data_IF_299964227642
#
_entry.id   IF_299964227642
#
_cell.length_a   1.000
_cell.length_b   1.000
_cell.length_c   1.000
_cell.angle_alpha   90.00
_cell.angle_beta   90.00
_cell.angle_gamma   90.00
#
_symmetry.space_group_name_H-M   'P 1'
#
loop_
_entity.id
_entity.type
_entity.pdbx_description
1 polymer ?
#
# COMPACT_ATOMS: atom_id res chain seq x y z
N UNK A 1 -11.47 -1.97 -10.81
CA UNK A 1 -10.18 -1.86 -11.13
C UNK A 1 -9.09 -1.92 -10.67
N UNK A 2 -8.06 -2.03 -10.67
CA UNK A 2 -6.24 -2.05 -10.50
C UNK A 2 -5.72 -1.13 -10.97
N UNK A 3 -5.17 -0.62 -9.49
CA UNK A 3 -4.20 0.36 -10.06
C UNK A 3 -2.67 -0.08 -9.32
N UNK A 4 -1.63 -0.09 -10.28
CA UNK A 4 -0.33 -0.32 -9.65
C UNK A 4 0.18 0.85 -9.29
N UNK A 5 1.25 1.51 -8.31
CA UNK A 5 1.89 2.24 -8.43
C UNK A 5 3.29 2.24 -7.74
N UNK A 6 4.17 1.96 -9.00
CA UNK A 6 5.36 1.64 -9.05
C UNK A 6 6.72 2.24 -9.31
N UNK A 7 8.16 1.87 -9.27
CA UNK A 7 9.34 2.89 -9.35
C UNK A 7 9.87 2.93 -7.78
N UNK A 8 10.83 3.57 -8.26
CA UNK A 8 12.54 4.01 -7.28
C UNK A 8 11.94 5.59 -6.76
N UNK A 9 11.04 6.21 -7.28
CA UNK A 9 11.05 7.75 -7.17
C UNK A 9 10.22 7.71 -5.99
N UNK A 10 10.16 9.33 -5.19
CA UNK A 10 9.36 9.40 -4.15
C UNK A 10 7.67 9.79 -4.26
N UNK A 11 6.76 9.33 -3.63
CA UNK A 11 5.36 9.97 -4.01
C UNK A 11 4.22 8.26 -4.09
N UNK A 12 4.84 7.33 -4.42
CA UNK A 12 3.91 6.38 -4.34
C UNK A 12 2.76 5.96 -3.32
N UNK A 13 2.60 5.97 -2.32
CA UNK A 13 2.34 5.94 -1.07
C UNK A 13 1.46 7.25 -0.99
N UNK A 14 1.99 8.71 -1.04
CA UNK A 14 1.48 10.02 -1.51
C UNK A 14 0.46 10.24 -2.54
N UNK A 15 0.48 9.43 -4.13
CA UNK A 15 -0.37 9.28 -4.79
C UNK A 15 -1.61 8.76 -4.17
N UNK A 16 -1.16 7.41 -3.79
CA UNK A 16 -2.52 6.53 -3.00
C UNK A 16 -3.31 6.82 -2.23
N UNK A 17 -2.79 8.17 -1.33
CA UNK A 17 -3.79 9.15 -0.15
C UNK A 17 -4.25 9.74 -1.14
N UNK A 18 -3.75 10.64 -1.92
CA UNK A 18 -4.68 11.46 -3.31
C UNK A 18 -5.63 11.30 -3.52
N UNK A 19 -5.56 9.60 -4.09
CA UNK A 19 -6.87 8.94 -4.83
C UNK A 19 -7.50 8.73 -3.51
N UNK A 20 -7.30 8.28 -2.22
CA UNK A 20 -8.00 8.27 -0.99
C UNK A 20 -8.73 9.60 -0.80
N UNK A 21 -8.24 10.52 -0.77
CA UNK A 21 -8.80 11.98 -0.67
C UNK A 21 -10.40 12.41 -1.62
N UNK A 22 -9.55 11.84 -2.86
CA UNK A 22 -10.54 12.04 -4.06
C UNK A 22 -11.97 11.09 -3.83
N UNK A 23 -11.47 10.03 -3.45
CA UNK A 23 -12.82 9.24 -3.44
C UNK A 23 -13.62 9.51 -2.02
N UNK A 24 -12.85 9.79 -0.98
CA UNK A 24 -14.04 10.53 0.07
C UNK A 24 -14.15 11.82 -0.04
N UNK A 25 -14.16 12.49 -1.22
CA UNK A 25 -14.35 13.81 -1.58
C UNK A 25 -15.89 13.28 -2.56
N UNK A 26 -15.76 12.24 -2.92
CA UNK A 26 -17.05 11.63 -3.79
C UNK A 26 -17.87 10.90 -2.60
N UNK A 27 -17.75 11.11 -1.56
CA UNK A 27 -18.89 10.55 -0.83
C UNK A 27 -18.47 8.54 -0.31
N UNK A 28 -17.58 8.50 -1.50
CA UNK A 28 -17.06 7.16 -1.08
C UNK A 28 -15.93 6.78 0.19
N UNK A 29 -15.94 5.11 0.39
CA UNK A 29 -15.30 4.42 1.46
C UNK A 29 -14.13 3.98 1.49
N UNK A 30 -12.90 4.20 2.00
CA UNK A 30 -11.55 3.62 1.60
C UNK A 30 -10.89 3.01 2.73
N UNK A 31 -10.54 1.75 2.44
CA UNK A 31 -9.87 1.31 3.42
C UNK A 31 -8.06 1.27 2.88
N UNK A 32 -6.94 1.42 4.20
CA UNK A 32 -5.87 1.58 3.42
C UNK A 32 -5.12 0.63 4.49
N UNK A 33 -4.65 -0.66 3.77
CA UNK A 33 -3.67 -1.63 4.52
C UNK A 33 -2.11 -1.41 4.51
N UNK A 34 -1.56 -0.86 5.28
CA UNK A 34 0.21 -0.96 5.18
C UNK A 34 0.54 -1.70 5.69
N UNK A 35 1.57 -2.68 5.02
CA UNK A 35 2.49 -3.44 4.97
C UNK A 35 3.64 -2.74 5.17
N UNK A 36 4.64 -3.77 6.19
CA UNK A 36 5.97 -3.64 6.61
C UNK A 36 6.07 -2.39 7.44
N UNK A 37 4.71 -1.45 7.78
CA UNK A 37 4.81 0.27 8.77
C UNK A 37 4.54 -0.49 10.01
N UNK A 38 4.54 0.23 10.95
CA UNK A 38 3.94 0.73 12.14
C UNK A 38 4.18 2.15 13.11
N UNK A 39 3.72 2.44 13.62
CA UNK A 39 4.11 3.81 14.28
C UNK A 39 3.44 4.90 13.59
N UNK A 40 3.47 5.90 14.08
CA UNK A 40 2.91 7.04 13.92
C UNK A 40 3.66 7.83 12.67
N UNK A 41 3.08 7.77 11.58
CA UNK A 41 3.22 8.52 10.79
C UNK A 41 2.50 9.81 10.40
N UNK A 42 2.94 10.78 9.95
CA UNK A 42 2.24 12.25 9.99
C UNK A 42 1.12 12.10 9.03
N UNK A 43 0.80 11.57 7.78
CA UNK A 43 -0.36 11.59 7.07
C UNK A 43 -1.02 10.31 8.23
N UNK A 44 -0.38 9.92 9.23
CA UNK A 44 -1.90 8.83 9.74
C UNK A 44 -2.92 9.89 10.58
N UNK A 45 -2.00 11.08 11.53
CA UNK A 45 -2.62 12.05 12.00
C UNK A 45 -3.69 13.06 11.59
N UNK A 46 -3.47 13.17 9.77
CA UNK A 46 -4.39 13.68 9.43
C UNK A 46 -5.52 12.78 8.57
N UNK A 47 -5.04 11.54 8.45
CA UNK A 47 -6.19 10.68 7.26
C UNK A 47 -7.22 9.92 8.62
N UNK A 48 -6.87 9.67 10.08
CA UNK A 48 -7.44 9.90 11.01
C UNK A 48 -8.55 10.12 11.48
N UNK A 49 -8.47 11.76 10.91
CA UNK A 49 -9.27 13.08 10.98
C UNK A 49 -10.21 12.93 9.95
N UNK A 50 -10.40 12.25 8.68
CA UNK A 50 -11.14 11.81 7.69
C UNK A 50 -12.21 10.55 7.82
N UNK A 51 -13.16 11.55 7.81
CA UNK A 51 -14.60 10.64 7.88
C UNK A 51 -14.57 9.72 6.49
N UNK A 52 -15.08 8.14 6.16
CA UNK A 52 -14.80 7.30 5.83
C UNK A 52 -13.18 6.60 5.22
N UNK A 53 -12.40 7.19 6.10
CA UNK A 53 -11.32 6.34 5.46
C UNK A 53 -10.57 5.41 7.62
N UNK A 54 -10.45 4.22 6.66
CA UNK A 54 -9.98 3.48 7.62
C UNK A 54 -8.65 2.89 7.28
N UNK A 55 -7.99 2.90 8.47
CA UNK A 55 -5.72 2.64 8.07
C UNK A 55 -5.47 1.46 9.25
N UNK A 56 -5.21 0.29 8.58
CA UNK A 56 -4.66 -0.45 9.18
C UNK A 56 -3.25 -1.03 8.45
N UNK A 57 -2.49 -0.76 10.11
CA UNK A 57 -0.24 -1.19 9.80
C UNK A 57 -0.84 -2.80 10.10
N UNK A 58 -0.09 -3.05 9.38
CA UNK A 58 1.01 -4.89 9.76
C UNK A 58 2.22 -4.61 9.53
N UNK A 59 3.04 -4.59 10.48
CA UNK A 59 4.18 -4.23 10.42
C UNK A 59 4.96 -3.95 11.89
N UNK A 60 6.24 -4.60 12.29
CA UNK A 60 6.73 -3.94 13.40
C UNK A 60 7.76 -2.75 13.58
N UNK A 61 8.54 -1.95 12.42
CA UNK A 61 8.65 -0.62 12.44
C UNK A 61 8.66 -0.25 10.74
N UNK A 62 9.33 1.07 11.03
CA UNK A 62 9.42 1.77 9.92
C UNK A 62 10.46 1.18 8.93
N UNK A 63 10.37 0.44 8.06
CA UNK A 63 11.41 -0.55 6.88
C UNK A 63 11.81 -1.55 7.24
N UNK A 64 11.97 -2.13 6.62
CA UNK A 64 12.78 -3.38 7.23
C UNK A 64 14.67 -2.97 7.00
N UNK A 65 15.14 -2.62 8.09
CA UNK A 65 16.55 -2.44 8.06
C UNK A 65 17.41 -3.69 7.93
N UNK A 66 16.62 -5.32 8.24
CA UNK A 66 16.93 -6.41 8.64
C UNK A 66 16.32 -7.07 7.96
N UNK A 67 17.18 -8.62 7.64
CA UNK A 67 16.48 -9.53 7.23
C UNK A 67 15.15 -9.94 7.91
N UNK A 68 14.29 -10.05 6.51
CA UNK A 68 12.42 -10.69 6.76
C UNK A 68 12.73 -11.65 8.27
N UNK A 69 12.05 -11.75 9.34
CA UNK A 69 11.39 -12.45 10.07
C UNK A 69 10.25 -13.36 10.02
N UNK A 70 10.66 -14.13 10.54
CA UNK A 70 9.29 -15.34 11.10
C UNK A 70 7.67 -14.67 11.42
N UNK A 71 8.07 -13.30 11.98
CA UNK A 71 7.07 -12.32 12.19
C UNK A 71 6.69 -11.54 11.67
N UNK A 72 6.91 -11.04 10.69
CA UNK A 72 7.12 -10.23 9.68
C UNK A 72 5.75 -10.77 8.42
N UNK A 73 6.41 -11.91 8.06
CA UNK A 73 5.96 -13.00 7.56
C UNK A 73 4.57 -13.36 8.25
N UNK A 74 4.06 -13.61 9.43
CA UNK A 74 3.10 -13.93 9.89
C UNK A 74 2.16 -12.53 9.78
N UNK A 75 2.37 -11.46 10.27
CA UNK A 75 2.07 -9.92 9.98
C UNK A 75 1.59 -9.48 8.29
N UNK A 76 2.77 -10.20 7.41
CA UNK A 76 2.26 -9.89 5.85
C UNK A 76 0.77 -10.71 5.90
N UNK A 77 0.83 -11.98 6.33
CA UNK A 77 -0.46 -12.87 5.86
C UNK A 77 -1.52 -12.34 6.74
N UNK A 78 -1.20 -11.78 8.22
CA UNK A 78 -2.95 -11.53 8.59
C UNK A 78 -3.33 -10.13 7.75
N UNK A 79 -1.84 -9.49 7.15
CA UNK A 79 -3.09 -8.15 5.66
C UNK A 79 -4.04 -8.52 5.45
N UNK A 80 -3.03 -9.99 4.30
CA UNK A 80 -4.18 -10.11 3.34
C UNK A 80 -5.24 -10.81 3.83
N UNK A 81 -5.54 -11.59 5.05
CA UNK A 81 -6.86 -12.22 5.46
C UNK A 81 -7.78 -10.60 5.78
N UNK A 82 -6.85 -10.00 6.36
CA UNK A 82 -7.17 -8.64 6.80
C UNK A 82 -8.14 -8.13 5.46
N UNK A 83 -7.24 -7.90 4.52
CA UNK A 83 -7.95 -7.48 3.03
C UNK A 83 -9.35 -8.14 2.78
N UNK A 84 -9.41 -9.68 2.52
CA UNK A 84 -9.84 -10.60 2.39
C UNK A 84 -11.55 -10.55 2.96
N UNK A 85 -11.54 -9.83 4.27
CA UNK A 85 -12.62 -9.77 5.07
C UNK A 85 -13.26 -8.64 4.45
N UNK A 86 -12.24 -7.50 4.32
CA UNK A 86 -12.95 -6.50 3.97
C UNK A 86 -13.32 -5.95 2.36
N UNK A 87 -12.67 -6.86 1.74
CA UNK A 87 -13.90 -6.79 0.42
C UNK A 87 -14.73 -8.07 0.29
N UNK A 88 -15.12 -8.69 1.45
CA UNK A 88 -16.51 -9.64 1.88
C UNK A 88 -17.11 -9.15 2.02
N UNK A 89 -17.18 -7.57 2.82
CA UNK A 89 -17.84 -7.06 3.80
C UNK A 89 -18.69 -5.89 2.66
N UNK A 90 -17.95 -5.94 2.04
CA UNK A 90 -18.35 -5.04 0.38
C UNK A 90 -18.39 -3.55 1.01
N UNK A 91 -18.18 -3.17 2.18
CA UNK A 91 -18.25 -1.41 3.26
C UNK A 91 -17.36 -0.75 2.45
N UNK A 92 -16.37 -1.01 1.29
CA UNK A 92 -15.38 0.06 0.80
C UNK A 92 -15.56 0.24 -0.38
N UNK A 93 -15.53 1.27 -1.28
CA UNK A 93 -15.71 1.09 -2.69
C UNK A 93 -14.24 1.29 -3.15
N UNK A 94 -12.76 1.96 -2.32
CA UNK A 94 -11.18 1.63 -2.50
C UNK A 94 -10.82 1.43 -1.81
N UNK A 95 -9.67 -0.02 -1.94
CA UNK A 95 -8.32 -0.98 -0.99
C UNK A 95 -7.37 -0.43 -1.53
N UNK A 96 -6.63 0.26 -0.59
CA UNK A 96 -5.30 0.70 -0.76
C UNK A 96 -4.21 -0.55 0.04
N UNK A 97 -3.48 -1.31 -0.82
CA UNK A 97 -2.43 -2.43 -0.21
C UNK A 97 -1.29 -1.47 0.03
N UNK A 98 -0.48 -1.04 0.45
CA UNK A 98 0.47 0.05 0.79
C UNK A 98 1.66 -0.89 0.97
N UNK A 99 2.47 -0.77 0.12
CA UNK A 99 3.83 -1.44 0.20
C UNK A 99 3.68 -3.11 0.35
N UNK A 100 2.85 -3.24 -0.66
CA UNK A 100 2.53 -4.89 -1.24
C UNK A 100 3.68 -5.17 -1.64
N UNK A 101 3.92 -4.56 -2.73
CA UNK A 101 4.93 -5.14 -3.88
C UNK A 101 6.65 -5.65 -3.31
N UNK A 102 6.64 -4.62 -1.85
CA UNK A 102 8.00 -4.80 -1.18
C UNK A 102 7.58 -6.06 -0.82
N UNK A 103 6.58 -6.32 0.24
CA UNK A 103 6.49 -7.57 0.69
C UNK A 103 6.64 -8.59 -0.05
N UNK A 104 6.12 -8.42 -1.26
CA UNK A 104 5.72 -9.77 -2.73
C UNK A 104 7.87 -9.87 -2.79
N UNK A 105 8.59 -9.00 -2.79
CA UNK A 105 9.73 -8.80 -3.20
C UNK A 105 11.03 -9.76 -1.92
N UNK A 106 10.60 -8.88 -0.84
CA UNK A 106 10.90 -9.71 0.49
C UNK A 106 10.32 -10.91 0.71
N UNK A 107 9.46 -12.03 -0.12
CA UNK A 107 8.74 -12.62 0.25
C UNK A 107 8.06 -13.22 1.45
N UNK A 108 7.66 -12.23 2.05
CA UNK A 108 6.93 -12.22 2.76
C UNK A 108 5.59 -12.78 2.83
N UNK A 109 4.94 -12.98 1.96
CA UNK A 109 3.80 -13.38 1.02
C UNK A 109 4.00 -13.70 -0.32
N UNK A 110 2.97 -14.71 -1.11
CA UNK A 110 3.66 -15.67 -2.25
C UNK A 110 2.64 -14.85 -3.07
N UNK A 111 3.78 -14.83 -4.91
CA UNK A 111 2.93 -13.75 -5.57
C UNK A 111 0.83 -14.66 -5.32
N UNK A 112 1.26 -15.97 -5.74
CA UNK A 112 0.09 -16.26 -5.96
C UNK A 112 -0.64 -16.27 -5.00
N UNK A 113 -0.56 -16.29 -3.71
CA UNK A 113 -1.68 -15.69 -2.80
C UNK A 113 -2.54 -14.33 -2.97
N UNK A 114 -1.35 -13.39 -4.15
CA UNK A 114 -2.39 -12.51 -3.79
C UNK A 114 -2.87 -12.18 -5.55
N UNK A 115 -2.54 -13.22 -6.22
CA UNK A 115 -2.96 -12.97 -7.45
C UNK A 115 -4.63 -14.08 -7.53
N UNK A 116 -4.56 -14.83 -6.30
CA UNK A 116 -5.82 -15.75 -5.63
C UNK A 116 -6.98 -14.42 -5.24
N UNK A 117 -5.97 -13.17 -4.43
CA UNK A 117 -7.04 -12.21 -4.01
C UNK A 117 -7.56 -11.25 -5.08
N UNK A 118 -6.68 -10.80 -5.74
CA UNK A 118 -6.99 -10.15 -7.05
C UNK A 118 -8.19 -10.99 -8.12
N UNK A 119 -8.37 -12.22 -7.99
CA UNK A 119 -9.11 -12.93 -8.76
C UNK A 119 -10.66 -12.51 -7.95
N UNK A 120 -10.36 -12.45 -6.96
CA UNK A 120 -11.79 -12.72 -5.82
C UNK A 120 -11.91 -10.83 -5.69
N UNK A 121 -11.48 -10.24 -6.29
CA UNK A 121 -12.03 -8.65 -6.08
C UNK A 121 -13.19 -8.40 -6.97
N UNK A 122 -14.26 -8.07 -5.97
CA UNK A 122 -15.34 -7.35 -6.71
C UNK A 122 -15.29 -6.22 -7.13
N UNK A 123 -16.26 -6.18 -8.34
CA UNK A 123 -15.93 -5.42 -9.76
C UNK A 123 -15.90 -3.97 -9.12
N UNK A 124 -17.10 -3.61 -8.36
CA UNK A 124 -17.99 -2.38 -7.28
C UNK A 124 -16.54 -2.12 -6.34
N UNK A 125 -15.63 -2.46 -6.39
CA UNK A 125 -14.32 -2.07 -5.20
C UNK A 125 -12.94 -1.86 -6.72
N UNK A 126 -12.60 -0.77 -6.25
CA UNK A 126 -11.21 -0.12 -6.96
C UNK A 126 -9.48 -0.46 -5.69
N UNK A 127 -9.22 -1.02 -6.78
CA UNK A 127 -7.60 -1.13 -5.87
C UNK A 127 -6.41 -1.03 -6.25
N UNK A 128 -5.61 -0.35 -5.06
CA UNK A 128 -4.67 0.36 -5.30
C UNK A 128 -3.45 -0.62 -4.47
N UNK A 129 -2.00 -0.89 -5.52
CA UNK A 129 -0.94 -1.41 -5.00
C UNK A 129 0.05 -0.84 -5.20
N UNK A 130 1.34 -0.84 -3.93
CA UNK A 130 2.00 0.20 -4.08
C UNK A 130 3.12 -0.66 -3.70
N UNK A 131 4.53 0.36 -3.84
CA UNK A 131 5.80 -0.47 -3.45
C UNK A 131 6.63 -0.43 -4.84
N UNK A 132 7.85 -0.27 -4.40
CA UNK A 132 9.20 -0.67 -5.60
C UNK A 132 8.98 -2.22 -5.63
N UNK A 133 9.48 -2.26 -6.74
CA UNK A 133 9.66 -3.83 -7.49
C UNK A 133 8.55 -4.58 -7.84
N UNK A 134 7.77 -3.94 -8.51
CA UNK A 134 5.87 -4.46 -8.93
C UNK A 134 6.30 -5.78 -9.80
N UNK A 135 5.97 -7.59 -9.07
CA UNK A 135 6.16 -7.88 -10.44
C UNK A 135 5.03 -7.54 -11.18
N UNK A 136 5.82 -7.96 -12.62
CA UNK A 136 5.58 -8.45 -13.88
C UNK A 136 4.57 -8.90 -14.05
N UNK A 137 3.85 -10.14 -13.12
CA UNK A 137 2.65 -10.94 -13.48
C UNK A 137 1.49 -9.59 -12.74
N UNK A 138 1.92 -9.44 -11.38
CA UNK A 138 1.27 -8.35 -11.20
C UNK A 138 0.29 -7.11 -12.16
N UNK A 139 1.70 -6.25 -13.13
CA UNK A 139 1.87 -5.23 -13.83
C UNK A 139 0.78 -5.93 -15.16
N UNK A 140 0.96 -7.30 -15.61
CA UNK A 140 -0.01 -7.81 -16.67
C UNK A 140 -1.60 -8.06 -16.26
N UNK A 141 -1.72 -8.10 -14.91
CA UNK A 141 -3.13 -8.27 -14.07
C UNK A 141 -3.44 -6.86 -14.14
N UNK A 142 -3.09 -5.52 -14.03
CA UNK A 142 -3.49 -4.25 -14.20
C UNK A 142 -4.00 -3.37 -14.75
N UNK A 143 -5.23 -2.91 -14.55
CA UNK A 143 -5.63 -1.65 -15.52
C UNK A 143 -5.15 -0.01 -15.63
N UNK A 144 -4.12 0.22 -14.34
CA UNK A 144 -3.54 1.04 -14.69
C UNK A 144 -2.01 0.52 -13.87
N UNK A 145 -1.35 1.41 -14.54
CA UNK A 145 0.25 1.33 -13.84
C UNK A 145 1.32 2.54 -14.12
N UNK A 146 1.11 2.81 -12.93
CA UNK A 146 2.03 3.95 -13.01
C UNK A 146 3.59 3.97 -12.35
N UNK A 147 4.83 3.93 -13.09
CA UNK A 147 6.27 3.94 -12.73
C UNK A 147 6.49 5.67 -12.36
N UNK A 148 6.99 5.73 -10.71
CA UNK A 148 7.15 6.75 -10.48
C UNK A 148 9.01 6.76 -10.61
N UNK A 149 9.54 7.58 -11.39
CA UNK A 149 10.87 7.20 -11.57
C UNK A 149 11.83 8.61 -10.90
N UNK A 150 12.43 8.02 -9.93
CA UNK A 150 13.33 8.95 -9.04
C UNK A 150 14.79 9.50 -10.00
N UNK A 151 14.51 10.70 -10.49
CA UNK A 151 15.22 11.86 -11.19
C UNK A 151 15.98 12.12 -10.32
N UNK A 152 15.78 12.51 -9.28
CA UNK A 152 16.72 13.54 -8.44
C UNK A 152 16.16 12.90 -7.23
N UNK A 153 16.93 12.97 -5.91
CA UNK A 153 16.55 12.94 -4.85
C UNK A 153 17.39 13.13 -3.79
N UNK A 154 17.30 13.91 -2.75
CA UNK A 154 17.92 14.66 -1.41
C UNK A 154 19.15 13.41 -0.74
N UNK A 155 18.53 12.19 -0.54
CA UNK A 155 19.15 11.59 0.02
C UNK A 155 20.66 10.76 -0.62
N UNK A 156 20.66 11.03 -1.94
CA UNK A 156 21.88 10.84 -2.51
C UNK A 156 22.80 12.02 -2.27
N UNK A 157 22.72 13.27 -1.63
CA UNK A 157 23.49 14.32 -1.61
C UNK A 157 23.60 14.56 -0.34
N UNK A 158 23.05 12.83 0.54
CA UNK A 158 23.26 13.26 2.16
C UNK A 158 21.94 13.66 3.00
N UNK A 159 21.30 14.16 2.59
CA UNK A 159 20.03 15.05 2.95
C UNK A 159 19.22 14.32 4.03
N UNK A 160 18.84 13.94 5.06
CA UNK A 160 18.03 13.47 5.63
C UNK A 160 16.98 13.64 5.62
N UNK A 161 15.88 12.91 5.64
CA UNK A 161 14.57 12.57 5.80
C UNK A 161 14.05 13.79 6.57
N UNK A 162 12.87 14.52 6.49
CA UNK A 162 12.27 15.96 6.88
C UNK A 162 10.96 15.12 7.70
N UNK A 163 10.66 15.99 8.77
CA UNK A 163 9.05 15.43 9.16
C UNK A 163 8.26 16.13 8.75
N UNK A 164 7.16 15.62 8.49
CA UNK A 164 5.93 16.20 7.80
C UNK A 164 6.21 16.54 6.15
N UNK A 165 7.57 16.02 5.23
CA UNK A 165 7.73 16.03 3.88
C UNK A 165 8.41 14.05 3.82
N UNK A 166 9.03 13.37 4.43
CA UNK A 166 9.52 12.32 4.05
C UNK A 166 8.13 11.33 4.85
N UNK A 167 8.33 11.84 6.20
CA UNK A 167 7.01 10.85 7.64
C UNK A 167 6.64 11.78 8.29
#
# INVERSE_FOLDING_TARGET
>A
MIHIYTGNGKGKTTAAIGLAMRRVGAGGKVCIIQFLKKGIYNELKSLNKVSGITIKQFGRSCLLKAKPTKEDKKLAKQAIAYAKGVIQKKNYDLLILDEINVALKLKLISLNIVCEFLKALPESVELVLTGRYAPKKLISLADYVAEIKEVKHPFKLGIPARNGIEF
#
